data_IF_205840399544
#
_entry.id   IF_205840399544
#
_cell.length_a   1.000
_cell.length_b   1.000
_cell.length_c   1.000
_cell.angle_alpha   90.00
_cell.angle_beta   90.00
_cell.angle_gamma   90.00
#
_symmetry.space_group_name_H-M   'P 1'
#
loop_
_entity.id
_entity.type
_entity.pdbx_description
1 polymer ?
#
# COMPACT_ATOMS: atom_id res chain seq x y z
N UNK A 1 1.22 -0.31 0.63
CA UNK A 1 2.74 -0.53 0.61
C UNK A 1 3.20 -1.23 1.98
N UNK A 2 2.97 -0.69 2.92
CA UNK A 2 3.42 -1.71 4.50
C UNK A 2 3.32 -2.98 3.94
N UNK A 3 1.71 -3.65 3.35
CA UNK A 3 1.28 -5.19 2.73
C UNK A 3 2.67 -5.98 2.41
N UNK A 4 3.45 -5.31 1.23
CA UNK A 4 4.13 -5.96 0.45
C UNK A 4 5.46 -6.34 1.70
N UNK A 5 5.32 -5.65 2.84
CA UNK A 5 6.57 -6.05 4.03
C UNK A 5 7.95 -5.56 3.30
N UNK A 6 8.81 -6.65 3.81
CA UNK A 6 10.36 -6.06 3.88
C UNK A 6 10.67 -6.22 2.48
N UNK A 7 10.18 -6.96 1.91
CA UNK A 7 10.76 -7.20 -0.09
C UNK A 7 10.49 -5.59 -0.56
N UNK A 8 10.24 -4.66 -0.22
CA UNK A 8 9.72 -3.53 -1.08
C UNK A 8 10.04 -2.39 -0.56
N UNK A 9 11.49 -3.04 0.59
CA UNK A 9 12.29 -1.81 1.34
C UNK A 9 13.23 -1.13 0.44
N UNK A 10 14.13 -1.69 -0.31
CA UNK A 10 14.89 -1.26 -0.89
C UNK A 10 14.69 -0.12 -2.21
N UNK A 11 13.50 -0.71 -2.56
CA UNK A 11 13.58 0.02 -3.80
C UNK A 11 12.25 1.40 -3.54
N UNK A 12 11.87 1.43 -2.20
CA UNK A 12 10.92 2.79 -1.43
C UNK A 12 11.91 3.21 -0.67
N UNK A 13 13.52 2.79 -0.11
CA UNK A 13 14.61 3.86 0.14
C UNK A 13 14.83 4.49 -1.21
N UNK A 14 14.91 4.15 -1.94
CA UNK A 14 15.27 4.68 -3.42
C UNK A 14 14.85 5.76 -3.87
N UNK A 15 12.80 5.85 -3.48
CA UNK A 15 12.28 6.87 -3.88
C UNK A 15 12.56 7.76 -2.45
N UNK A 16 12.81 7.00 -1.56
CA UNK A 16 12.74 8.26 -0.21
C UNK A 16 14.01 9.12 -0.75
N UNK A 17 14.86 8.46 -1.01
CA UNK A 17 16.08 9.76 -1.36
C UNK A 17 15.99 10.28 -2.45
N UNK A 18 15.00 9.76 -3.39
CA UNK A 18 15.17 10.77 -4.48
C UNK A 18 13.70 11.72 -4.42
N UNK A 19 13.09 11.58 -3.26
CA UNK A 19 11.83 12.35 -2.93
C UNK A 19 12.56 13.16 -1.78
N UNK A 20 13.75 12.88 -1.40
CA UNK A 20 14.24 14.20 -0.30
C UNK A 20 13.85 14.74 0.83
N UNK A 21 13.27 13.22 1.27
CA UNK A 21 12.74 12.80 2.77
C UNK A 21 13.84 11.99 3.44
N UNK A 22 14.35 11.74 3.51
CA UNK A 22 15.82 10.94 3.93
C UNK A 22 17.00 12.05 4.88
N UNK A 23 17.59 11.50 5.38
CA UNK A 23 18.51 12.04 6.56
C UNK A 23 19.59 10.57 6.58
N UNK A 24 20.83 11.64 6.73
CA UNK A 24 22.70 10.90 6.61
C UNK A 24 22.18 9.73 7.93
N UNK A 25 22.70 8.47 7.28
CA UNK A 25 22.45 7.46 8.32
C UNK A 25 20.72 6.71 8.39
N UNK A 26 20.32 7.33 7.90
CA UNK A 26 18.84 6.55 7.82
C UNK A 26 19.13 4.96 6.89
N UNK A 27 18.53 3.72 7.61
CA UNK A 27 18.55 2.45 6.95
C UNK A 27 17.02 2.78 6.28
N UNK A 28 17.89 1.29 5.03
CA UNK A 28 16.63 1.23 3.77
C UNK A 28 15.24 1.19 4.60
N UNK A 29 15.08 0.29 5.55
CA UNK A 29 13.70 0.08 6.46
C UNK A 29 12.98 1.28 6.10
N UNK A 30 14.08 2.35 7.23
CA UNK A 30 13.42 3.60 8.01
C UNK A 30 13.59 4.82 6.94
N UNK A 31 14.08 4.72 5.99
CA UNK A 31 13.60 5.45 4.59
C UNK A 31 12.38 4.80 4.24
N UNK A 32 11.93 3.93 3.81
CA UNK A 32 10.48 3.47 3.42
C UNK A 32 9.94 3.20 4.30
N UNK A 33 10.01 3.37 5.24
CA UNK A 33 8.97 4.14 6.31
C UNK A 33 8.39 5.62 6.07
N UNK A 34 9.44 6.50 6.37
CA UNK A 34 9.68 8.06 6.47
C UNK A 34 8.61 7.84 4.90
N UNK A 35 8.53 7.39 3.54
CA UNK A 35 8.75 7.53 2.44
C UNK A 35 6.80 7.22 2.30
N UNK A 36 6.38 6.21 3.10
CA UNK A 36 5.07 6.03 2.78
C UNK A 36 4.08 6.69 3.81
N UNK A 37 5.06 7.48 5.31
CA UNK A 37 4.61 8.09 5.85
C UNK A 37 4.25 9.51 5.24
N UNK A 38 5.33 9.59 4.25
CA UNK A 38 5.25 11.50 3.58
C UNK A 38 3.84 11.04 2.27
N UNK A 39 3.96 10.24 1.64
CA UNK A 39 2.65 10.04 1.31
C UNK A 39 1.21 10.24 1.42
N UNK A 40 1.41 9.77 2.64
CA UNK A 40 0.02 9.64 3.46
C UNK A 40 -0.07 10.95 4.17
N UNK A 41 0.94 11.48 4.67
CA UNK A 41 0.49 13.32 4.93
C UNK A 41 0.25 14.01 3.66
N UNK A 42 1.14 13.89 2.37
CA UNK A 42 0.25 14.73 1.24
C UNK A 42 -0.71 14.17 0.69
N UNK A 43 -1.40 12.55 0.99
CA UNK A 43 -2.72 12.59 1.14
C UNK A 43 -3.81 13.63 1.88
N UNK A 44 -3.37 13.87 3.09
CA UNK A 44 -3.98 14.80 4.11
C UNK A 44 -4.18 16.05 3.83
N UNK A 45 -2.86 16.43 3.28
CA UNK A 45 -2.59 18.26 2.75
C UNK A 45 -3.24 18.36 1.33
N UNK A 46 -3.54 17.51 0.84
CA UNK A 46 -4.86 17.06 -0.57
C UNK A 46 -6.08 17.10 -0.38
N UNK A 47 -6.11 16.40 1.23
CA UNK A 47 -8.23 16.24 1.20
C UNK A 47 -8.49 14.97 1.22
N UNK A 48 -7.10 14.01 0.73
CA UNK A 48 -7.90 12.98 0.44
C UNK A 48 -8.34 11.94 1.67
N UNK A 49 -9.20 11.34 1.67
CA UNK A 49 -9.56 10.30 2.54
C UNK A 49 -8.54 8.94 2.86
N UNK A 50 -8.19 8.92 3.81
CA UNK A 50 -7.45 7.42 4.70
C UNK A 50 -8.13 6.32 4.55
N UNK A 51 -9.62 5.91 4.11
CA UNK A 51 -10.46 5.49 4.59
C UNK A 51 -11.87 5.55 3.45
N UNK A 52 -12.33 4.77 2.90
CA UNK A 52 -13.54 4.90 1.90
C UNK A 52 -14.59 3.56 2.60
N UNK A 53 -15.40 4.43 3.48
CA UNK A 53 -16.60 3.70 4.89
C UNK A 53 -17.76 3.20 3.94
N UNK A 54 -17.33 3.62 2.56
CA UNK A 54 -18.69 3.15 1.48
C UNK A 54 -18.88 1.66 0.85
N UNK A 55 -17.42 1.18 0.87
CA UNK A 55 -17.39 -0.03 0.73
C UNK A 55 -18.55 -1.05 0.87
N UNK A 56 -19.39 -1.61 0.54
CA UNK A 56 -20.20 -2.43 0.58
C UNK A 56 -19.33 -4.21 0.79
N UNK A 57 -19.65 -4.26 2.13
CA UNK A 57 -19.28 -5.78 2.54
C UNK A 57 -19.35 -6.61 1.44
N UNK A 58 -20.59 -6.77 1.11
CA UNK A 58 -21.38 -8.05 0.18
C UNK A 58 -20.75 -7.34 -1.08
N UNK A 59 -19.95 -6.78 -1.15
CA UNK A 59 -19.03 -6.86 -2.61
C UNK A 59 -18.02 -7.04 -2.93
N UNK A 60 -17.19 -7.12 -1.83
CA UNK A 60 -16.01 -7.51 -1.38
C UNK A 60 -15.59 -8.93 -1.74
N UNK A 61 -16.29 -10.04 -1.66
CA UNK A 61 -15.76 -11.12 -2.39
C UNK A 61 -15.83 -11.05 -3.79
N UNK A 62 -16.87 -10.48 -4.73
CA UNK A 62 -16.50 -10.24 -6.08
C UNK A 62 -15.51 -9.51 -6.52
N UNK A 63 -15.25 -7.83 -5.43
CA UNK A 63 -14.29 -6.99 -5.75
C UNK A 63 -13.00 -7.75 -5.53
N UNK A 64 -12.87 -8.64 -5.18
CA UNK A 64 -11.24 -9.43 -5.01
C UNK A 64 -11.27 -10.44 -5.64
N UNK A 65 -12.34 -11.01 -6.46
CA UNK A 65 -12.24 -11.83 -7.63
C UNK A 65 -11.47 -11.31 -8.25
N UNK A 66 -12.61 -9.97 -9.10
CA UNK A 66 -11.32 -9.25 -9.96
C UNK A 66 -10.39 -8.56 -9.76
N UNK A 67 -9.88 -8.01 -8.74
CA UNK A 67 -8.38 -7.56 -8.38
C UNK A 67 -7.56 -8.77 -8.51
N UNK A 68 -7.56 -10.00 -8.08
CA UNK A 68 -6.56 -11.22 -8.01
C UNK A 68 -7.01 -11.41 -9.70
N UNK A 69 -7.77 -11.58 -10.64
CA UNK A 69 -7.67 -12.08 -11.48
C UNK A 69 -6.69 -11.10 -12.67
N UNK A 70 -6.89 -9.61 -12.47
CA UNK A 70 -6.06 -8.72 -12.75
C UNK A 70 -4.31 -8.55 -12.59
N UNK A 71 -4.35 -8.82 -11.17
CA UNK A 71 -2.99 -8.64 -10.88
C UNK A 71 -2.55 -10.11 -11.33
N UNK A 72 -2.70 -11.19 -11.34
CA UNK A 72 -2.56 -12.51 -11.57
C UNK A 72 -2.07 -13.17 -12.90
N UNK A 73 -1.52 -13.87 -13.95
CA UNK A 73 0.02 -13.92 -13.13
C UNK A 73 0.94 -12.79 -14.13
N UNK A 74 0.11 -11.86 -14.81
CA UNK A 74 0.63 -11.23 -15.60
C UNK A 74 1.66 -9.74 -15.83
N UNK A 75 0.95 -9.50 -14.09
CA UNK A 75 1.57 -8.11 -13.70
C UNK A 75 2.42 -8.20 -12.69
N UNK A 76 4.22 -7.23 -12.84
CA UNK A 76 4.54 -7.79 -12.33
C UNK A 76 4.78 -6.99 -10.95
N UNK A 77 3.80 -7.54 -9.93
CA UNK A 77 3.76 -6.89 -8.22
C UNK A 77 4.62 -7.82 -7.27
N UNK A 78 5.12 -6.91 -6.77
CA UNK A 78 6.74 -7.44 -5.72
C UNK A 78 6.31 -8.76 -4.40
N UNK A 79 4.78 -9.05 -4.44
CA UNK A 79 4.18 -9.95 -4.00
C UNK A 79 2.81 -10.01 -4.32
N UNK A 80 2.85 -11.26 -4.63
CA UNK A 80 1.67 -12.17 -5.16
C UNK A 80 0.79 -12.36 -4.59
N UNK A 81 -0.71 -11.48 -4.00
CA UNK A 81 -1.60 -12.05 -3.18
C UNK A 81 -2.60 -13.14 -3.71
N UNK A 82 -3.26 -13.48 -3.04
CA UNK A 82 -3.96 -14.54 -2.95
C UNK A 82 -5.33 -13.89 -2.80
N UNK A 83 -6.88 -14.52 -3.12
CA UNK A 83 -7.86 -13.19 -3.14
C UNK A 83 -9.11 -13.21 -1.50
N UNK A 84 -8.02 -13.89 -0.50
CA UNK A 84 -8.62 -13.46 0.73
C UNK A 84 -7.13 -12.73 0.95
N UNK A 85 -6.28 -12.70 0.72
CA UNK A 85 -5.03 -10.92 1.08
C UNK A 85 -6.19 -9.84 0.72
N UNK A 86 -6.91 -9.91 -0.66
CA UNK A 86 -7.30 -8.79 -1.49
C UNK A 86 -8.40 -8.44 -0.86
N UNK A 87 -9.37 -9.77 -0.33
CA UNK A 87 -10.18 -9.32 0.90
C UNK A 87 -9.98 -8.14 1.56
N UNK A 88 -8.92 -8.94 2.93
CA UNK A 88 -8.43 -8.11 3.63
C UNK A 88 -7.80 -6.84 3.56
N UNK A 89 -7.63 -6.69 2.26
CA UNK A 89 -7.32 -5.26 1.73
C UNK A 89 -7.74 -4.31 1.52
N UNK A 90 -9.12 -5.07 0.90
CA UNK A 90 -10.72 -4.17 0.81
C UNK A 90 -11.18 -3.34 2.41
N UNK A 91 -11.45 -4.53 3.27
CA UNK A 91 -11.53 -4.15 4.92
C UNK A 91 -10.55 -3.34 5.22
N UNK A 92 -9.22 -3.14 5.38
CA UNK A 92 -8.30 -2.30 5.58
C UNK A 92 -8.77 -0.96 5.16
N UNK A 93 -9.06 -1.09 3.92
CA UNK A 93 -9.53 0.30 2.92
C UNK A 93 -10.90 1.04 3.37
N UNK A 94 -11.57 -0.26 3.72
CA UNK A 94 -12.78 0.57 4.58
C UNK A 94 -12.60 1.11 5.72
N UNK A 95 -12.15 0.83 6.80
CA UNK A 95 -11.73 1.23 8.24
C UNK A 95 -10.82 1.97 8.17
N UNK A 96 -9.56 2.07 7.17
CA UNK A 96 -8.48 3.04 7.22
C UNK A 96 -7.43 2.52 8.07
N UNK A 97 -7.30 1.12 8.37
CA UNK A 97 -6.44 0.81 9.06
C UNK A 97 -5.46 0.38 8.05
N UNK A 98 -4.96 1.32 7.39
CA UNK A 98 -3.74 1.48 6.14
C UNK A 98 -2.36 1.70 6.96
#
# INVERSE_FOLDING_TARGET
>A
MKEYGTTVHEDLAKLADCAGVTVPGDTDKVKAEKFIDSILDMNNDLGISDHIPNIKESDIDEMAGYAFDEANPNYPVPVIFSKEMFKEMYMKVKTGDI
#
